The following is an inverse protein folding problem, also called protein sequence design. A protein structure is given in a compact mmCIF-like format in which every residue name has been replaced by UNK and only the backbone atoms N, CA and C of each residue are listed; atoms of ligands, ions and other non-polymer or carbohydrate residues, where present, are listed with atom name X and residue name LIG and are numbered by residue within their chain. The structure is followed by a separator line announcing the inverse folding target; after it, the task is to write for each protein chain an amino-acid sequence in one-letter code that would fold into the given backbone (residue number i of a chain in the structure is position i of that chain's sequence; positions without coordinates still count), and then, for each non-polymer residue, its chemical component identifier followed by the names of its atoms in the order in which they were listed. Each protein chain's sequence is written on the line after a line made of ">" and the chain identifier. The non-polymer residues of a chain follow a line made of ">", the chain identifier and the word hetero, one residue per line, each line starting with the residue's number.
data_IF_476606013482
#
_entry.id   IF_476606013482
#
_cell.length_a   1.000
_cell.length_b   1.000
_cell.length_c   1.000
_cell.angle_alpha   90.00
_cell.angle_beta   90.00
_cell.angle_gamma   90.00
#
_symmetry.space_group_name_H-M   'P 1'
#
loop_
_entity.id
_entity.type
_entity.pdbx_description
1 polymer ?
#
# COMPACT_ATOMS: atom_id res chain seq x y z
N UNK A 1 1.53 -35.17 -6.63
CA UNK A 1 3.04 -34.69 -6.18
C UNK A 1 2.80 -33.65 -5.03
N UNK A 2 2.38 -33.18 -4.76
CA UNK A 2 1.88 -32.56 -3.16
C UNK A 2 2.33 -31.26 -2.68
N UNK A 3 3.35 -30.88 -3.17
CA UNK A 3 4.28 -29.93 -2.20
C UNK A 3 3.69 -28.67 -1.70
N UNK A 4 2.94 -27.83 -1.60
CA UNK A 4 2.16 -27.14 -0.99
C UNK A 4 1.78 -26.97 0.18
N UNK A 5 1.54 -28.25 0.75
CA UNK A 5 1.34 -28.25 1.81
C UNK A 5 2.42 -28.20 3.03
N UNK A 6 3.34 -28.44 2.09
CA UNK A 6 5.18 -28.00 2.86
C UNK A 6 5.23 -26.43 3.19
N UNK A 7 4.97 -25.63 2.43
CA UNK A 7 5.02 -24.15 2.20
C UNK A 7 3.74 -23.69 2.86
N UNK A 8 2.78 -23.82 3.35
CA UNK A 8 1.61 -23.57 4.09
C UNK A 8 2.18 -23.71 5.31
N UNK A 9 2.87 -24.98 5.83
CA UNK A 9 3.43 -25.39 7.39
C UNK A 9 4.18 -24.74 7.99
N UNK A 10 5.42 -23.85 7.04
CA UNK A 10 6.52 -23.32 7.87
C UNK A 10 6.82 -22.06 6.60
N UNK A 11 6.80 -20.54 6.92
CA UNK A 11 6.48 -19.56 5.90
C UNK A 11 7.73 -19.40 5.99
N UNK A 12 9.06 -19.54 6.27
CA UNK A 12 10.38 -19.50 5.48
C UNK A 12 11.08 -20.84 4.68
N UNK A 13 10.20 -21.99 4.42
CA UNK A 13 10.50 -22.66 3.90
C UNK A 13 11.01 -22.39 2.31
N UNK A 14 10.69 -21.33 1.69
CA UNK A 14 11.02 -21.07 0.56
C UNK A 14 12.28 -20.14 0.66
N UNK A 15 12.51 -19.55 1.63
CA UNK A 15 14.27 -19.15 2.15
C UNK A 15 15.30 -20.09 2.26
N UNK A 16 14.46 -22.07 3.04
CA UNK A 16 16.11 -22.50 3.41
C UNK A 16 15.93 -23.23 1.34
N UNK A 17 15.07 -23.29 0.73
CA UNK A 17 15.24 -24.10 -0.54
C UNK A 17 15.21 -23.26 -1.59
N UNK A 18 16.02 -22.06 -2.18
CA UNK A 18 16.00 -21.35 -3.45
C UNK A 18 16.17 -21.65 -4.15
N UNK A 19 16.51 -23.27 -4.69
CA UNK A 19 16.61 -23.82 -6.33
C UNK A 19 15.58 -24.25 -6.20
N UNK A 20 14.65 -24.44 -5.47
CA UNK A 20 13.15 -24.61 -5.68
C UNK A 20 12.74 -23.99 -5.97
N UNK A 21 12.31 -22.72 -5.58
CA UNK A 21 11.43 -21.07 -6.21
C UNK A 21 11.80 -21.31 -7.59
N UNK A 22 13.61 -21.24 -7.88
CA UNK A 22 13.69 -21.12 -8.79
C UNK A 22 12.86 -22.17 -10.04
N UNK A 23 13.18 -23.26 -10.11
CA UNK A 23 12.48 -24.59 -10.73
C UNK A 23 11.29 -24.22 -10.77
N UNK A 24 10.63 -24.10 -9.40
CA UNK A 24 9.18 -23.64 -9.85
C UNK A 24 8.39 -22.62 -10.72
N UNK A 25 9.11 -21.71 -10.54
CA UNK A 25 9.38 -20.03 -11.53
C UNK A 25 9.35 -20.41 -13.11
N UNK A 26 10.50 -21.12 -13.05
CA UNK A 26 10.31 -21.59 -14.49
C UNK A 26 9.95 -22.59 -15.46
N UNK A 27 8.85 -22.88 -14.39
CA UNK A 27 7.43 -24.10 -14.88
C UNK A 27 6.65 -23.03 -15.17
N UNK A 28 6.52 -22.33 -14.00
CA UNK A 28 4.75 -21.20 -13.87
C UNK A 28 4.63 -20.53 -15.12
N UNK A 29 3.59 -20.74 -15.73
CA UNK A 29 2.81 -20.12 -16.95
C UNK A 29 2.24 -19.15 -16.54
N UNK A 30 1.83 -18.78 -15.34
CA UNK A 30 1.46 -17.60 -14.73
C UNK A 30 2.28 -16.60 -14.84
N UNK A 31 3.46 -16.84 -14.31
CA UNK A 31 4.25 -15.86 -13.91
C UNK A 31 5.52 -15.67 -15.09
N UNK A 32 5.34 -16.34 -16.14
CA UNK A 32 5.88 -16.21 -17.58
C UNK A 32 4.51 -15.09 -18.02
N UNK A 33 3.71 -15.18 -18.14
CA UNK A 33 2.62 -14.30 -18.81
C UNK A 33 2.43 -12.66 -17.55
N UNK A 34 3.20 -12.66 -16.59
CA UNK A 34 3.26 -11.88 -15.77
C UNK A 34 4.03 -10.40 -16.59
N UNK A 35 3.25 -9.65 -16.99
CA UNK A 35 3.76 -8.56 -17.84
C UNK A 35 4.27 -7.28 -16.85
N UNK A 36 5.77 -6.92 -16.45
CA UNK A 36 5.61 -6.08 -15.71
C UNK A 36 5.53 -4.81 -15.89
N UNK A 37 4.41 -4.37 -14.61
CA UNK A 37 3.50 -3.19 -14.67
C UNK A 37 4.65 -2.32 -13.72
N UNK A 38 4.69 -0.95 -14.38
CA UNK A 38 5.86 -0.27 -13.82
C UNK A 38 4.06 0.42 -12.96
N UNK A 39 4.38 0.26 -11.79
CA UNK A 39 3.19 1.47 -10.87
C UNK A 39 4.02 2.50 -10.26
N UNK A 40 3.91 3.62 -11.43
CA UNK A 40 4.58 4.42 -10.14
C UNK A 40 3.66 4.39 -9.17
N UNK A 41 4.16 5.42 -8.49
CA UNK A 41 3.04 5.76 -6.85
C UNK A 41 2.24 6.60 -7.25
N UNK A 42 1.73 7.24 -8.37
CA UNK A 42 0.62 7.64 -8.10
C UNK A 42 -0.42 7.31 -9.35
N UNK A 43 0.33 6.48 -10.30
CA UNK A 43 -0.27 6.45 -11.87
C UNK A 43 -2.10 5.61 -11.01
N UNK A 44 -2.54 5.20 -10.18
CA UNK A 44 -4.24 5.21 -9.76
C UNK A 44 -4.48 6.11 -8.57
N UNK A 45 -5.13 7.55 -8.71
CA UNK A 45 -4.71 8.19 -8.02
C UNK A 45 -5.47 7.85 -7.13
N UNK A 46 -4.97 8.00 -6.18
CA UNK A 46 -5.56 7.33 -4.30
C UNK A 46 -6.67 7.93 -4.20
N UNK A 47 -6.89 9.25 -4.68
CA UNK A 47 -8.18 10.05 -3.96
C UNK A 47 -9.03 10.23 -5.02
N UNK A 48 -10.73 9.55 -4.95
CA UNK A 48 -11.37 9.18 -6.12
C UNK A 48 -11.71 11.05 -6.27
N UNK A 49 -11.65 10.85 -7.65
CA UNK A 49 -12.26 12.70 -7.94
C UNK A 49 -13.75 12.73 -7.90
N UNK A 50 -14.53 12.11 -7.02
CA UNK A 50 -16.03 11.93 -6.61
C UNK A 50 -16.50 13.61 -6.09
N UNK A 51 -17.34 14.18 -6.43
CA UNK A 51 -17.62 15.38 -5.69
C UNK A 51 -17.80 15.28 -3.94
N UNK A 52 -18.12 14.20 -3.74
CA UNK A 52 -18.03 13.61 -1.63
C UNK A 52 -16.58 13.10 -2.05
N UNK A 53 -16.28 12.93 -2.41
CA UNK A 53 -14.20 12.82 -1.95
C UNK A 53 -13.73 14.01 -2.06
N UNK A 54 -13.90 14.96 -3.19
CA UNK A 54 -13.41 16.30 -2.72
C UNK A 54 -14.15 17.16 -1.74
N UNK A 55 -15.35 17.15 -1.05
CA UNK A 55 -15.94 17.54 -0.33
C UNK A 55 -15.57 17.28 1.31
N UNK A 56 -15.37 15.92 1.33
CA UNK A 56 -14.49 15.38 2.56
C UNK A 56 -13.27 16.08 2.63
N UNK A 57 -12.37 16.04 1.48
CA UNK A 57 -10.87 16.50 1.46
C UNK A 57 -11.01 18.02 1.93
N UNK A 58 -12.11 19.02 1.61
CA UNK A 58 -12.03 20.40 1.94
C UNK A 58 -12.57 20.31 2.86
N UNK A 59 -13.41 19.86 3.99
CA UNK A 59 -13.94 19.83 5.27
C UNK A 59 -12.62 19.23 5.88
N UNK A 60 -11.83 18.68 5.88
CA UNK A 60 -10.61 17.80 6.76
C UNK A 60 -9.69 19.07 6.79
N UNK A 61 -9.35 19.44 5.32
CA UNK A 61 -8.15 20.82 5.67
C UNK A 61 -8.22 22.10 6.03
N UNK A 62 -9.91 22.25 6.11
CA UNK A 62 -10.82 23.39 6.87
C UNK A 62 -10.71 23.26 8.71
N UNK A 63 -10.79 22.10 8.69
CA UNK A 63 -10.48 21.66 10.07
C UNK A 63 -9.75 21.78 10.94
N UNK A 64 -8.34 21.29 9.93
CA UNK A 64 -6.99 21.15 10.32
C UNK A 64 -6.24 23.26 10.49
N UNK A 65 -7.10 23.94 9.36
CA UNK A 65 -6.71 25.29 9.85
C UNK A 65 -7.58 25.89 11.02
N UNK A 66 -8.72 25.46 11.04
CA UNK A 66 -9.24 26.05 12.45
C UNK A 66 -8.60 25.68 13.73
N UNK A 67 -8.23 24.16 14.01
CA UNK A 67 -7.23 23.54 14.98
C UNK A 67 -6.07 24.51 15.39
N UNK A 68 -5.42 25.12 13.92
CA UNK A 68 -3.91 25.78 13.85
C UNK A 68 -3.94 27.29 14.45
N UNK A 69 -5.42 28.01 14.00
CA UNK A 69 -5.62 28.58 14.57
C UNK A 69 -6.09 29.44 15.91
N UNK A 70 -6.45 27.94 16.37
CA UNK A 70 -6.73 27.52 18.32
C UNK A 70 -5.49 27.48 18.89
N UNK A 71 -4.88 26.78 18.34
CA UNK A 71 -3.43 26.48 18.97
C UNK A 71 -2.32 27.70 18.66
N UNK A 72 -2.90 28.42 18.03
CA UNK A 72 -1.67 29.88 17.60
C UNK A 72 -2.44 30.96 18.98
N UNK A 73 -3.60 30.74 18.58
CA UNK A 73 -4.30 31.97 19.76
C UNK A 73 -3.77 31.46 21.76
N UNK A 74 -3.86 30.37 21.96
CA UNK A 74 -3.62 29.59 23.16
C UNK A 74 -2.12 29.86 23.68
N UNK A 75 -1.17 30.28 22.06
CA UNK A 75 0.13 30.38 22.76
C UNK A 75 0.56 32.04 22.82
N UNK A 76 -0.18 32.84 22.61
CA UNK A 76 -0.62 34.48 22.84
C UNK A 76 -0.99 34.74 23.75
N UNK A 77 -2.00 33.95 24.76
CA UNK A 77 -2.59 34.21 25.32
C UNK A 77 -1.76 33.46 26.87
N UNK A 78 -1.01 32.81 26.91
CA UNK A 78 0.53 32.32 27.92
C UNK A 78 1.83 33.43 27.78
N UNK A 79 1.71 34.13 27.21
CA UNK A 79 3.10 35.14 27.21
C UNK A 79 2.44 36.78 28.50
#
# INVERSE_FOLDING_TARGET
>A
MSTTTFETLNPFSLMMEPERVLQTMERSQQLRGLRRHKLRPLDKPLIPYTSEALASRAAFDAAIDAQAIDDEADGYLLN
#
